data_IF_974983431792
#
_entry.id   IF_974983431792
#
_cell.length_a   1.000
_cell.length_b   1.000
_cell.length_c   1.000
_cell.angle_alpha   90.00
_cell.angle_beta   90.00
_cell.angle_gamma   90.00
#
_symmetry.space_group_name_H-M   'P 1'
#
loop_
_entity.id
_entity.type
_entity.pdbx_description
1 polymer ?
#
# COMPACT_ATOMS: atom_id res chain seq x y z
N UNK A 1 1.59 10.16 -15.49
CA UNK A 1 2.87 10.65 -14.96
C UNK A 1 3.65 9.66 -15.65
N UNK A 2 2.84 7.86 -15.23
CA UNK A 2 3.62 6.98 -14.96
C UNK A 2 3.56 6.03 -16.00
N UNK A 3 3.01 6.42 -17.77
CA UNK A 3 2.87 6.06 -18.81
C UNK A 3 2.16 4.72 -18.98
N UNK A 4 1.04 4.77 -17.82
CA UNK A 4 0.28 3.33 -17.68
C UNK A 4 -1.34 3.70 -19.11
N UNK A 5 -1.56 2.08 -18.79
CA UNK A 5 -3.06 2.63 -19.95
C UNK A 5 -4.46 2.77 -18.90
N UNK A 6 -5.43 3.44 -19.80
CA UNK A 6 -6.91 3.27 -19.20
C UNK A 6 -7.31 2.04 -18.56
N UNK A 7 -7.10 0.93 -19.10
CA UNK A 7 -7.40 -0.71 -18.48
C UNK A 7 -6.53 -0.90 -17.23
N UNK A 8 -4.78 0.01 -17.00
CA UNK A 8 -3.73 0.03 -15.26
C UNK A 8 -4.92 0.50 -14.98
N UNK A 9 -4.99 1.69 -14.88
CA UNK A 9 -6.09 2.63 -13.98
C UNK A 9 -7.56 2.05 -13.83
N UNK A 10 -8.02 1.32 -14.66
CA UNK A 10 -9.72 0.64 -14.23
C UNK A 10 -8.94 -0.67 -13.09
N UNK A 11 -7.86 -1.20 -13.53
CA UNK A 11 -6.87 -2.86 -12.72
C UNK A 11 -6.65 -1.99 -11.42
N UNK A 12 -5.93 -0.29 -11.12
CA UNK A 12 -5.68 0.17 -9.97
C UNK A 12 -6.73 0.58 -9.04
N UNK A 13 -8.16 0.66 -9.69
CA UNK A 13 -9.42 1.40 -9.26
C UNK A 13 -9.85 0.12 -8.46
N UNK A 14 -10.40 -1.14 -9.04
CA UNK A 14 -10.36 -2.58 -8.75
C UNK A 14 -9.62 -3.05 -7.42
N UNK A 15 -8.43 -2.58 -7.19
CA UNK A 15 -7.57 -3.25 -6.57
C UNK A 15 -7.53 -2.40 -5.22
N UNK A 16 -7.43 -1.12 -5.60
CA UNK A 16 -7.80 0.07 -4.39
C UNK A 16 -9.23 -0.52 -3.67
N UNK A 17 -10.01 -0.52 -4.51
CA UNK A 17 -11.34 -0.64 -3.41
C UNK A 17 -11.51 -2.16 -2.95
N UNK A 18 -11.03 -3.15 -3.66
CA UNK A 18 -11.15 -4.56 -2.74
C UNK A 18 -10.08 -4.62 -1.64
N UNK A 19 -8.64 -4.29 -1.83
CA UNK A 19 -7.62 -4.25 -1.20
C UNK A 19 -8.15 -2.79 0.12
N UNK A 20 -8.54 -1.97 0.16
CA UNK A 20 -9.19 -1.07 1.02
C UNK A 20 -10.42 -1.66 1.97
N UNK A 21 -11.03 -2.10 1.24
CA UNK A 21 -12.54 -3.17 2.00
C UNK A 21 -11.56 -3.96 3.00
N UNK A 22 -10.51 -4.86 2.45
CA UNK A 22 -10.18 -5.96 3.31
C UNK A 22 -9.25 -5.50 4.58
N UNK A 23 -8.45 -4.26 3.88
CA UNK A 23 -7.71 -3.37 4.79
C UNK A 23 -8.53 -2.86 5.92
N UNK A 24 -9.98 -2.60 6.00
CA UNK A 24 -10.84 -1.81 6.62
C UNK A 24 -11.46 -3.43 7.57
N UNK A 25 -11.75 -4.35 6.89
CA UNK A 25 -12.18 -5.77 7.82
C UNK A 25 -10.79 -6.26 8.92
N UNK A 26 -9.93 -6.11 8.12
CA UNK A 26 -8.62 -6.31 9.09
C UNK A 26 -8.48 -5.54 9.96
N UNK A 27 -8.27 -4.24 9.78
CA UNK A 27 -8.03 -3.23 11.20
C UNK A 27 -9.29 -3.59 12.27
N UNK A 28 -10.87 -3.77 11.81
CA UNK A 28 -11.89 -4.03 12.63
C UNK A 28 -11.32 -4.82 13.31
N UNK A 29 -10.12 -6.31 13.52
CA UNK A 29 -10.56 -6.92 14.23
C UNK A 29 -8.67 -7.19 15.07
N UNK A 30 -7.62 -6.60 14.11
CA UNK A 30 -6.52 -6.51 14.77
C UNK A 30 -6.11 -5.41 15.16
N UNK A 31 -6.86 -4.11 14.57
CA UNK A 31 -6.23 -3.03 15.30
C UNK A 31 -5.00 -2.62 15.14
N UNK A 32 -4.28 -3.07 14.92
CA UNK A 32 -2.68 -2.43 14.15
C UNK A 32 -2.33 -2.40 12.73
N UNK A 33 -1.90 -0.68 12.68
CA UNK A 33 -1.75 -0.32 11.27
C UNK A 33 -1.00 -0.70 10.16
N UNK A 34 0.10 -1.21 11.10
CA UNK A 34 1.36 -2.44 10.36
C UNK A 34 0.75 -3.53 9.85
N UNK A 35 -0.17 -4.12 10.39
CA UNK A 35 -0.86 -5.75 9.92
C UNK A 35 -2.28 -5.25 8.82
N UNK A 36 -2.52 -4.07 8.74
CA UNK A 36 -3.63 -3.62 8.16
C UNK A 36 -3.07 -3.02 6.84
N UNK A 37 -2.08 -2.77 6.59
CA UNK A 37 -1.26 -2.14 5.77
C UNK A 37 -0.67 -3.20 5.38
N UNK A 38 -0.28 -4.61 5.88
CA UNK A 38 0.48 -5.61 4.73
C UNK A 38 -0.58 -6.39 4.36
N UNK A 39 -1.81 -6.53 5.11
CA UNK A 39 -2.98 -7.11 4.52
C UNK A 39 -3.44 -6.67 3.00
N UNK A 40 -3.52 -4.96 3.29
CA UNK A 40 -3.98 -4.42 1.82
C UNK A 40 -2.81 -4.31 1.02
N UNK A 41 -1.80 -4.58 0.93
CA UNK A 41 -0.67 -4.54 0.05
C UNK A 41 -0.72 -5.91 -0.78
N UNK A 42 -0.89 -7.22 0.42
CA UNK A 42 -1.00 -8.24 -0.06
C UNK A 42 -2.32 -8.45 -1.05
N UNK A 43 -3.17 -7.62 -0.88
CA UNK A 43 -4.36 -7.69 -1.97
C UNK A 43 -4.32 -7.37 -2.76
N UNK A 44 -3.31 -6.21 -2.67
CA UNK A 44 -3.41 -5.24 -3.97
C UNK A 44 -2.34 -5.62 -5.44
N UNK A 45 -1.34 -6.35 -4.19
CA UNK A 45 -0.31 -7.48 -5.60
C UNK A 45 -1.18 -8.81 -6.16
N UNK A 46 -1.84 -8.95 -5.20
CA UNK A 46 -2.61 -10.25 -5.99
C UNK A 46 -3.49 -10.01 -7.11
N UNK A 47 -4.10 -9.05 -7.32
CA UNK A 47 -5.36 -8.37 -8.02
C UNK A 47 -4.71 -7.98 -8.98
N UNK A 48 -3.24 -7.25 -9.04
CA UNK A 48 -2.42 -6.01 -10.03
C UNK A 48 -1.82 -7.69 -10.75
N UNK A 49 -1.51 -8.30 -10.58
CA UNK A 49 -1.43 -10.02 -11.15
C UNK A 49 -2.24 -10.69 -11.33
N UNK A 50 -3.45 -10.95 -11.02
CA UNK A 50 -4.55 -11.81 -12.00
C UNK A 50 -4.87 -10.18 -12.83
N UNK A 51 -4.95 -9.15 -13.07
CA UNK A 51 -5.54 -8.30 -13.22
C UNK A 51 -4.78 -8.37 -14.93
N UNK A 52 -2.80 -8.00 -14.53
CA UNK A 52 -1.95 -8.58 -15.81
C UNK A 52 -2.16 -9.50 -16.33
N UNK A 53 -2.20 -11.02 -15.83
CA UNK A 53 -2.39 -11.89 -16.60
C UNK A 53 -3.61 -12.50 -17.23
N UNK A 54 -5.13 -11.73 -16.68
CA UNK A 54 -6.15 -12.60 -17.33
C UNK A 54 -6.94 -11.55 -18.34
N UNK A 55 -6.38 -10.09 -18.41
CA UNK A 55 -6.79 -8.93 -18.59
C UNK A 55 -6.89 -9.01 -20.54
N UNK A 56 -5.31 -9.71 -21.40
CA UNK A 56 -5.46 -10.12 -22.52
C UNK A 56 -4.77 -8.78 -23.14
N UNK A 57 -4.60 -7.55 -22.38
CA UNK A 57 -4.13 -6.27 -22.85
C UNK A 57 -2.32 -5.98 -22.36
N UNK A 58 -1.87 -5.31 -23.00
CA UNK A 58 -0.95 -4.35 -22.37
C UNK A 58 -0.75 -3.61 -21.52
N UNK A 59 -0.97 -4.32 -20.32
CA UNK A 59 -0.90 -3.92 -18.69
C UNK A 59 -0.23 -4.08 -17.73
N UNK A 60 0.32 -3.36 -17.40
CA UNK A 60 1.26 -3.46 -16.22
C UNK A 60 1.17 -3.67 -14.45
N UNK A 61 1.49 -4.79 -14.08
CA UNK A 61 1.21 -5.08 -12.82
C UNK A 61 2.03 -3.98 -11.93
N UNK A 62 3.26 -3.52 -11.92
CA UNK A 62 3.82 -2.41 -11.66
C UNK A 62 3.22 -1.43 -11.65
N UNK A 63 2.10 -1.14 -11.92
CA UNK A 63 1.92 0.40 -12.54
C UNK A 63 0.27 0.56 -11.96
N UNK A 64 -0.19 -0.89 -11.41
CA UNK A 64 -1.00 -1.12 -10.83
C UNK A 64 -1.01 -1.00 -9.38
N UNK A 65 0.17 -1.81 -9.07
CA UNK A 65 0.37 -1.40 -7.82
C UNK A 65 1.12 -0.70 -7.15
N UNK A 66 1.74 0.25 -7.70
CA UNK A 66 2.10 1.41 -7.37
C UNK A 66 0.70 2.60 -7.53
N UNK A 67 -0.11 2.23 -8.38
CA UNK A 67 -1.38 3.47 -8.59
C UNK A 67 -2.53 2.93 -7.04
N UNK A 68 -2.35 1.60 -6.66
CA UNK A 68 -3.20 0.98 -5.83
C UNK A 68 -2.35 1.39 -4.16
N UNK A 69 -1.14 1.70 -4.37
CA UNK A 69 -0.56 1.84 -2.30
C UNK A 69 -0.30 2.63 -1.86
N UNK A 70 -0.30 3.84 -3.41
CA UNK A 70 -0.34 5.33 -3.02
C UNK A 70 -0.98 5.78 -1.83
N UNK A 71 -2.52 5.72 -2.04
CA UNK A 71 -3.61 6.20 -0.95
C UNK A 71 -3.04 5.24 0.83
N UNK A 72 -2.13 4.54 0.87
CA UNK A 72 -1.72 3.87 2.11
C UNK A 72 -0.15 4.57 2.67
N UNK A 73 0.22 4.96 1.56
CA UNK A 73 1.64 5.75 2.12
C UNK A 73 1.50 7.18 3.50
N UNK A 74 2.54 6.20 4.08
CA UNK A 74 2.00 7.67 5.51
C UNK A 74 3.06 8.64 5.26
N UNK A 75 2.93 9.15 3.98
CA UNK A 75 3.88 10.80 3.97
C UNK A 75 3.26 11.59 4.23
N UNK A 76 2.44 12.36 4.80
CA UNK A 76 1.69 13.21 5.70
C UNK A 76 2.20 13.02 7.16
N UNK A 77 2.00 11.55 7.66
CA UNK A 77 2.84 11.24 9.13
C UNK A 77 3.74 11.48 9.26
N UNK A 78 4.97 10.87 7.80
CA UNK A 78 6.28 11.05 8.17
C UNK A 78 6.34 12.73 8.49
N UNK A 79 5.91 13.58 7.53
CA UNK A 79 6.72 14.75 7.54
C UNK A 79 5.59 15.52 8.70
N UNK A 80 4.80 14.85 9.46
CA UNK A 80 4.86 15.73 10.85
C UNK A 80 5.68 15.58 11.94
N UNK A 81 5.97 13.80 11.63
CA UNK A 81 6.59 13.22 12.73
C UNK A 81 8.25 14.02 12.58
N UNK A 82 8.66 14.34 11.38
CA UNK A 82 9.67 15.56 10.92
C UNK A 82 9.95 16.57 11.69
N UNK A 83 8.66 17.09 11.64
CA UNK A 83 8.26 18.63 12.54
C UNK A 83 8.26 18.20 13.89
N UNK A 84 7.78 17.35 14.39
CA UNK A 84 7.89 17.14 15.82
C UNK A 84 9.31 17.02 16.14
N UNK A 85 9.67 16.77 15.72
CA UNK A 85 11.49 16.17 15.93
C UNK A 85 12.01 17.38 15.84
N UNK A 86 11.44 18.71 15.04
CA UNK A 86 12.37 19.92 15.13
C UNK A 86 11.83 20.36 15.97
N UNK A 87 10.56 20.68 16.09
CA UNK A 87 9.81 21.46 17.47
C UNK A 87 10.04 21.10 18.98
N UNK A 88 11.04 20.07 19.62
CA UNK A 88 11.78 19.25 20.37
C UNK A 88 10.35 18.11 20.95
N UNK A 89 9.66 18.41 20.54
CA UNK A 89 8.86 16.77 20.73
C UNK A 89 9.32 15.49 20.95
N UNK A 90 10.39 15.21 20.79
CA UNK A 90 11.28 14.10 20.80
C UNK A 90 9.90 12.66 20.94
N UNK A 91 9.24 12.46 22.27
CA UNK A 91 8.84 11.03 22.17
C UNK A 91 7.16 10.92 21.13
N UNK A 92 6.94 12.22 20.65
CA UNK A 92 5.97 12.45 19.41
C UNK A 92 6.86 11.83 18.19
N UNK A 93 7.80 12.55 17.88
CA UNK A 93 8.37 12.53 16.57
C UNK A 93 8.96 10.61 16.64
N UNK A 94 9.64 10.74 17.65
CA UNK A 94 9.95 8.99 17.33
C UNK A 94 9.11 8.33 17.40
N UNK A 95 7.74 7.91 18.23
CA UNK A 95 6.75 7.12 17.65
C UNK A 95 5.94 7.22 16.53
N UNK A 96 5.58 8.07 16.61
CA UNK A 96 5.36 8.61 14.60
C UNK A 96 6.54 7.96 13.55
N UNK A 97 7.38 8.50 13.47
CA UNK A 97 8.77 7.97 12.69
C UNK A 97 8.85 6.10 12.40
N UNK A 98 8.60 5.31 13.86
CA UNK A 98 8.60 4.31 14.15
C UNK A 98 7.35 3.41 13.00
N UNK A 99 6.66 4.06 13.66
CA UNK A 99 5.09 3.60 12.90
C UNK A 99 5.12 3.72 11.76
N UNK A 100 5.13 5.05 11.07
CA UNK A 100 5.37 5.05 9.26
C UNK A 100 6.53 4.34 8.94
N UNK A 101 7.27 3.79 9.58
CA UNK A 101 8.49 2.61 9.18
C UNK A 101 8.17 1.42 9.02
N UNK A 102 7.58 0.95 10.05
CA UNK A 102 6.86 -0.41 9.77
C UNK A 102 5.17 -0.36 8.99
N UNK A 103 4.90 0.36 9.00
CA UNK A 103 3.79 0.40 7.96
C UNK A 103 4.06 0.59 6.34
N UNK A 104 5.64 1.53 6.12
CA UNK A 104 6.08 1.21 4.93
C UNK A 104 6.61 0.19 4.60
N UNK A 105 7.54 -0.94 5.43
CA UNK A 105 7.97 -2.02 5.24
C UNK A 105 6.71 -3.02 5.26
N UNK A 106 5.58 -2.79 6.45
CA UNK A 106 4.44 -3.82 5.76
C UNK A 106 4.02 -3.62 4.21
N UNK A 107 3.77 -2.42 3.89
CA UNK A 107 3.58 -1.96 2.51
C UNK A 107 4.70 -3.31 1.95
N UNK A 108 5.70 -2.48 1.61
CA UNK A 108 6.50 -3.52 0.53
C UNK A 108 6.46 -4.83 0.57
N UNK A 109 6.74 -5.44 2.28
CA UNK A 109 6.74 -6.71 1.83
C UNK A 109 5.39 -7.41 1.67
N UNK A 110 4.46 -6.69 1.63
CA UNK A 110 2.91 -7.38 1.48
C UNK A 110 2.95 -7.19 -0.39
N UNK A 111 3.43 -6.62 -0.63
CA UNK A 111 3.64 -6.39 -2.51
C UNK A 111 4.16 -7.68 -2.97
N UNK A 112 5.45 -7.49 -2.12
CA UNK A 112 6.65 -8.22 -2.32
C UNK A 112 6.29 -10.22 -2.54
N UNK A 113 5.06 -10.45 -1.28
CA UNK A 113 5.11 -11.51 -1.05
C UNK A 113 4.14 -12.10 -2.04
N UNK A 114 3.36 -11.14 -2.25
CA UNK A 114 2.37 -11.40 -3.37
C UNK A 114 2.51 -11.20 -4.54
N UNK A 115 3.71 -10.94 -5.48
CA UNK A 115 4.80 -11.27 -6.41
C UNK A 115 5.09 -12.14 -6.33
N UNK A 116 5.97 -12.88 -5.28
CA UNK A 116 6.72 -14.10 -5.32
C UNK A 116 5.74 -14.83 -5.03
N UNK A 117 4.58 -15.17 -4.63
CA UNK A 117 3.86 -16.47 -5.36
C UNK A 117 2.91 -16.38 -5.95
N UNK A 118 3.15 -15.03 -7.10
CA UNK A 118 1.87 -15.66 -8.60
C UNK A 118 3.52 -15.04 -9.34
N UNK A 119 4.47 -15.57 -8.92
CA UNK A 119 5.89 -16.10 -10.38
C UNK A 119 5.80 -17.35 -11.02
#
# INVERSE_FOLDING_TARGET
>A
MFGGNLYDALGAALATFFGFSFSLLVNKYVRIPFVTAFAGAFVFGLLAQIWARYSGFPSSADLIIAGAVMPFVPGIALTNAVRDLMTNHLNSGMSKIFETLLITLALGAGTSVALVLMK
#
